data_IF_946882813953
#
_entry.id   IF_946882813953
#
_cell.length_a   1.000
_cell.length_b   1.000
_cell.length_c   1.000
_cell.angle_alpha   90.00
_cell.angle_beta   90.00
_cell.angle_gamma   90.00
#
_symmetry.space_group_name_H-M   'P 1'
#
loop_
_entity.id
_entity.type
_entity.pdbx_description
1 polymer ?
#
# COMPACT_ATOMS: atom_id res chain seq x y z
N UNK A 1 -3.11 -4.78 30.67
CA UNK A 1 -3.61 -3.35 29.74
C UNK A 1 -4.52 -3.95 28.43
N UNK A 2 -6.15 -4.02 28.94
CA UNK A 2 -6.29 -4.89 27.31
C UNK A 2 -6.22 -3.61 26.28
N UNK A 3 -6.36 -4.53 25.24
CA UNK A 3 -6.02 -4.25 23.90
C UNK A 3 -7.80 -3.71 23.42
N UNK A 4 -7.91 -2.27 22.92
CA UNK A 4 -8.99 -1.42 22.19
C UNK A 4 -8.87 -2.57 20.63
N UNK A 5 -9.86 -3.40 20.52
CA UNK A 5 -9.71 -3.65 19.28
C UNK A 5 -10.99 -2.73 18.44
N UNK A 6 -10.33 -1.90 17.59
CA UNK A 6 -11.24 -0.45 17.10
C UNK A 6 -11.82 -1.09 15.96
N UNK A 7 -13.13 -1.34 15.83
CA UNK A 7 -13.70 -1.89 14.38
C UNK A 7 -14.18 -0.76 13.33
N UNK A 8 -13.19 -1.20 12.48
CA UNK A 8 -13.55 0.20 11.09
C UNK A 8 -14.91 -0.38 10.34
N UNK A 9 -15.87 0.46 10.05
CA UNK A 9 -16.60 0.35 9.22
C UNK A 9 -16.71 -0.36 7.88
N UNK A 10 -17.29 -1.29 7.46
CA UNK A 10 -17.14 -1.86 5.87
C UNK A 10 -17.17 -0.73 5.08
N UNK A 11 -16.84 -0.45 4.12
CA UNK A 11 -16.95 0.34 2.63
C UNK A 11 -15.82 0.81 2.20
N UNK A 12 -14.71 -0.27 2.02
CA UNK A 12 -13.72 0.33 1.22
C UNK A 12 -12.98 -0.93 0.62
N UNK A 13 -13.20 -1.18 -0.70
CA UNK A 13 -12.45 -2.60 -1.21
C UNK A 13 -11.22 -2.48 -1.94
N UNK A 14 -10.38 -1.42 -1.70
CA UNK A 14 -8.74 -0.86 -1.85
C UNK A 14 -8.17 -0.76 -0.59
N UNK A 15 -6.84 -1.34 -0.25
CA UNK A 15 -5.74 -1.52 0.56
C UNK A 15 -4.66 -1.27 0.74
N UNK A 16 -4.01 0.02 0.58
CA UNK A 16 -2.76 -0.61 0.41
C UNK A 16 -2.05 -0.45 1.91
N UNK A 17 -0.93 -1.59 2.42
CA UNK A 17 -0.87 -2.19 2.96
C UNK A 17 1.00 -1.90 3.72
N UNK A 18 1.65 -1.35 4.40
CA UNK A 18 2.93 -1.17 4.48
C UNK A 18 2.68 -2.38 5.89
N UNK A 19 4.75 -3.10 5.58
CA UNK A 19 5.32 -4.03 6.29
C UNK A 19 6.06 -2.86 7.38
N UNK A 20 5.91 -2.72 8.73
CA UNK A 20 7.10 -2.31 9.86
C UNK A 20 8.10 -3.33 10.09
N UNK A 21 9.33 -2.92 10.73
CA UNK A 21 10.39 -3.63 10.95
C UNK A 21 10.55 -3.21 12.43
N UNK A 22 10.02 -4.60 13.68
CA UNK A 22 9.94 -4.59 15.06
C UNK A 22 11.24 -5.12 15.30
N UNK A 23 12.32 -4.85 16.20
CA UNK A 23 13.76 -4.97 16.98
C UNK A 23 13.04 -5.15 18.52
N UNK A 24 12.66 -6.36 18.95
CA UNK A 24 12.62 -6.27 20.59
C UNK A 24 13.48 -7.44 21.06
N UNK A 25 14.08 -7.30 21.95
CA UNK A 25 14.85 -8.19 22.97
C UNK A 25 14.43 -8.16 24.07
N UNK A 26 13.28 -9.56 24.29
CA UNK A 26 12.44 -10.03 25.05
C UNK A 26 13.14 -10.22 26.31
N UNK A 27 12.13 -9.53 27.67
CA UNK A 27 12.81 -9.81 29.04
C UNK A 27 13.02 -10.97 29.43
N UNK A 28 14.32 -10.79 30.03
CA UNK A 28 14.42 -12.67 30.86
C UNK A 28 14.09 -12.43 32.07
N UNK A 29 13.33 -13.12 32.35
CA UNK A 29 12.62 -13.12 33.96
C UNK A 29 13.53 -13.80 34.83
N UNK A 30 14.13 -13.50 35.45
CA UNK A 30 14.64 -14.09 36.70
C UNK A 30 14.01 -14.75 37.31
N UNK A 31 14.30 -16.33 37.37
CA UNK A 31 13.71 -17.58 37.91
C UNK A 31 14.36 -17.13 39.77
N UNK A 32 13.83 -16.64 41.01
CA UNK A 32 14.42 -16.55 41.68
C UNK A 32 14.33 -17.78 42.70
N UNK A 33 16.04 -18.49 42.35
CA UNK A 33 16.31 -19.94 42.68
C UNK A 33 16.79 -19.76 44.82
N UNK A 34 16.06 -20.53 45.42
CA UNK A 34 16.25 -20.26 46.98
C UNK A 34 17.20 -21.43 47.59
N UNK A 35 18.21 -21.40 47.52
CA UNK A 35 18.55 -22.62 47.87
C UNK A 35 20.67 -22.17 48.43
N UNK A 36 20.96 -22.25 49.65
CA UNK A 36 22.53 -22.14 49.93
C UNK A 36 23.88 -23.22 49.60
N UNK A 37 24.52 -22.51 49.07
CA UNK A 37 25.83 -23.74 48.82
C UNK A 37 26.58 -23.77 47.22
N UNK A 38 27.65 -23.72 47.23
CA UNK A 38 28.59 -22.96 47.43
C UNK A 38 29.47 -21.79 46.29
N UNK A 39 30.09 -21.27 46.52
CA UNK A 39 30.45 -20.37 44.84
C UNK A 39 30.97 -21.22 43.94
N UNK A 40 30.34 -21.15 42.33
CA UNK A 40 30.44 -21.66 41.82
C UNK A 40 31.05 -20.76 40.22
N UNK A 41 31.86 -20.68 39.79
CA UNK A 41 32.60 -20.03 39.14
C UNK A 41 31.69 -19.20 37.84
N UNK A 42 30.94 -18.15 38.05
CA UNK A 42 30.03 -17.72 36.76
C UNK A 42 30.40 -17.78 35.77
N UNK A 43 30.89 -18.78 34.42
CA UNK A 43 30.62 -18.28 33.35
C UNK A 43 29.64 -17.38 33.36
N UNK A 44 30.23 -16.35 32.43
CA UNK A 44 28.52 -15.68 32.05
C UNK A 44 28.16 -16.47 30.94
N UNK A 45 26.84 -16.47 31.28
CA UNK A 45 25.76 -17.25 29.90
C UNK A 45 25.23 -16.07 28.90
N UNK A 46 26.48 -15.63 28.41
CA UNK A 46 25.85 -14.76 27.17
C UNK A 46 24.92 -15.50 26.32
N UNK A 47 23.74 -15.79 26.80
CA UNK A 47 22.55 -15.93 25.73
C UNK A 47 22.21 -15.05 24.93
N UNK A 48 22.70 -15.48 23.83
CA UNK A 48 22.01 -14.74 22.30
C UNK A 48 21.09 -14.47 22.47
N UNK A 49 19.55 -13.78 22.49
CA UNK A 49 18.73 -13.70 22.64
C UNK A 49 18.10 -13.85 20.79
N UNK A 50 17.65 -14.46 20.55
CA UNK A 50 17.39 -14.38 19.61
C UNK A 50 16.72 -12.91 19.12
N UNK A 51 16.87 -12.00 17.92
CA UNK A 51 15.90 -10.97 17.36
C UNK A 51 15.00 -11.28 16.54
N UNK A 52 13.90 -11.58 17.52
CA UNK A 52 12.44 -11.81 16.52
C UNK A 52 12.50 -10.26 15.56
N UNK A 53 11.82 -10.48 14.40
CA UNK A 53 11.31 -9.13 13.33
C UNK A 53 10.07 -9.58 13.45
N UNK A 54 9.31 -8.33 13.62
CA UNK A 54 7.94 -8.18 13.71
C UNK A 54 7.76 -7.53 12.96
N UNK A 55 6.55 -8.23 11.86
CA UNK A 55 6.02 -7.43 10.64
C UNK A 55 4.58 -7.26 11.58
N UNK A 56 4.00 -5.54 11.13
CA UNK A 56 3.08 -5.11 11.30
C UNK A 56 2.29 -4.74 10.24
N UNK A 57 1.25 -4.88 9.79
CA UNK A 57 0.40 -4.25 8.26
C UNK A 57 0.00 -3.11 9.12
N UNK A 58 0.24 -1.92 8.58
CA UNK A 58 -0.95 -0.73 8.58
C UNK A 58 -1.56 -0.67 7.74
N UNK A 59 -2.74 -0.38 8.10
CA UNK A 59 -4.31 0.37 6.85
C UNK A 59 -3.95 1.76 6.86
N UNK A 60 -3.77 2.22 5.23
CA UNK A 60 -4.05 3.36 5.13
C UNK A 60 -5.81 3.79 4.34
N UNK A 61 -5.69 5.05 4.59
CA UNK A 61 -6.95 5.32 4.42
C UNK A 61 -7.12 6.38 2.41
N UNK A 62 -8.20 5.53 1.72
CA UNK A 62 -8.09 6.23 0.57
C UNK A 62 -8.50 7.53 0.73
N UNK A 63 -8.02 8.15 -0.04
CA UNK A 63 -8.00 9.89 0.07
C UNK A 63 -8.79 10.28 -1.12
N UNK A 64 -9.00 9.70 -2.49
CA UNK A 64 -9.76 9.64 -3.45
C UNK A 64 -8.91 9.00 -4.71
N UNK A 65 -10.30 8.61 -5.83
CA UNK A 65 -9.82 8.17 -6.85
C UNK A 65 -10.72 8.68 -8.30
N UNK A 66 -10.06 8.83 -9.31
CA UNK A 66 -11.14 9.22 -10.30
C UNK A 66 -10.02 8.21 -11.64
N UNK A 67 -10.80 7.90 -13.12
CA UNK A 67 -10.47 7.83 -14.12
C UNK A 67 -10.81 9.58 -14.80
N UNK A 68 -9.89 8.83 -15.91
CA UNK A 68 -9.98 10.64 -17.08
C UNK A 68 -9.70 9.76 -18.37
N UNK A 69 -10.49 9.87 -19.41
CA UNK A 69 -10.83 10.07 -20.63
C UNK A 69 -10.34 11.03 -21.81
N UNK A 70 -9.57 10.60 -22.65
CA UNK A 70 -9.16 11.62 -23.25
C UNK A 70 -9.74 11.99 -24.48
N UNK A 71 -11.11 11.07 -24.79
CA UNK A 71 -11.81 11.24 -25.77
C UNK A 71 -12.98 12.78 -25.22
N UNK A 72 -12.83 12.51 -23.84
CA UNK A 72 -13.81 13.44 -22.94
C UNK A 72 -12.77 14.36 -22.22
N UNK A 73 -11.92 15.19 -22.33
CA UNK A 73 -10.92 15.78 -21.52
C UNK A 73 -10.62 16.62 -20.93
N UNK A 74 -11.96 17.53 -21.11
CA UNK A 74 -12.47 17.93 -19.72
C UNK A 74 -13.45 17.78 -18.68
N UNK A 75 -14.30 16.22 -18.88
CA UNK A 75 -14.99 15.70 -17.74
C UNK A 75 -14.38 15.18 -16.78
N UNK A 76 -14.79 15.01 -15.47
CA UNK A 76 -14.63 14.56 -14.12
C UNK A 76 -14.98 13.68 -14.39
N UNK A 77 -14.30 12.60 -13.81
CA UNK A 77 -15.02 11.25 -13.29
C UNK A 77 -15.02 10.41 -11.80
N UNK A 78 -14.30 11.63 -10.96
CA UNK A 78 -14.38 11.28 -9.65
C UNK A 78 -15.65 10.01 -9.17
N UNK A 79 -16.71 10.54 -9.52
CA UNK A 79 -18.01 10.05 -8.72
C UNK A 79 -18.31 8.23 -9.86
N UNK A 80 -17.43 8.07 -10.41
CA UNK A 80 -17.27 6.82 -11.29
C UNK A 80 -17.44 5.82 -10.42
N UNK A 81 -18.32 4.51 -10.96
CA UNK A 81 -18.19 3.40 -9.64
C UNK A 81 -17.71 2.12 -10.26
N UNK A 82 -16.55 2.62 -11.24
CA UNK A 82 -15.39 1.93 -11.59
C UNK A 82 -14.18 2.47 -12.28
N UNK A 83 -13.07 2.23 -11.78
CA UNK A 83 -11.86 3.23 -12.55
C UNK A 83 -11.58 2.03 -13.63
N UNK A 84 -11.22 3.11 -14.98
CA UNK A 84 -11.11 2.55 -16.20
C UNK A 84 -9.58 2.84 -16.70
N UNK A 85 -8.87 1.84 -17.19
CA UNK A 85 -7.79 2.20 -17.90
C UNK A 85 -7.54 1.12 -19.07
N UNK A 86 -7.33 2.04 -20.19
CA UNK A 86 -7.74 1.32 -21.75
C UNK A 86 -6.78 2.52 -22.85
N UNK A 87 -6.07 1.59 -23.60
CA UNK A 87 -5.11 2.75 -24.86
C UNK A 87 -6.18 3.44 -25.83
N UNK A 88 -7.43 2.82 -25.75
CA UNK A 88 -8.06 3.13 -27.31
C UNK A 88 -9.99 2.80 -26.62
N UNK A 89 -10.45 4.20 -26.38
CA UNK A 89 -9.86 5.53 -26.04
C UNK A 89 -9.19 5.43 -25.16
N UNK A 90 -7.82 6.56 -24.90
CA UNK A 90 -7.00 6.50 -23.83
C UNK A 90 -7.88 6.86 -22.65
N UNK A 91 -7.68 5.73 -21.49
CA UNK A 91 -8.07 6.50 -20.07
C UNK A 91 -7.13 5.59 -19.22
N UNK A 92 -7.10 6.45 -18.11
CA UNK A 92 -6.07 6.11 -16.86
C UNK A 92 -6.66 6.37 -15.67
N UNK A 93 -6.29 5.71 -14.61
CA UNK A 93 -6.89 5.91 -13.37
C UNK A 93 -5.91 6.32 -12.54
N UNK A 94 -6.42 7.00 -11.28
CA UNK A 94 -5.49 7.65 -10.28
C UNK A 94 -5.89 7.39 -9.06
N UNK A 95 -5.08 7.09 -7.96
CA UNK A 95 -5.66 7.06 -6.73
C UNK A 95 -4.23 7.36 -5.83
N UNK A 96 -5.17 8.10 -4.45
CA UNK A 96 -4.29 8.86 -3.72
C UNK A 96 -4.97 8.05 -2.15
N UNK A 97 -3.95 7.99 -1.59
CA UNK A 97 -4.00 7.13 -0.05
C UNK A 97 -3.12 8.38 1.00
N UNK A 98 -3.58 8.28 2.25
CA UNK A 98 -2.73 8.44 3.55
C UNK A 98 -2.33 7.45 4.38
N UNK A 99 -1.18 7.26 4.03
CA UNK A 99 -0.65 6.47 5.27
C UNK A 99 0.08 6.87 6.31
N UNK A 100 -0.50 6.36 7.53
CA UNK A 100 0.08 7.10 8.88
C UNK A 100 1.36 5.45 9.55
N UNK A 101 2.27 5.83 9.74
CA UNK A 101 2.85 5.30 11.12
C UNK A 101 3.26 6.16 11.97
N UNK A 102 2.28 5.32 12.83
CA UNK A 102 2.17 6.31 14.32
C UNK A 102 3.84 5.64 15.32
N UNK A 103 4.39 4.83 15.04
CA UNK A 103 5.50 4.60 15.77
C UNK A 103 6.81 4.52 14.89
N UNK A 104 7.13 6.22 14.87
CA UNK A 104 8.29 6.31 13.89
C UNK A 104 9.54 5.31 14.38
N UNK A 105 9.61 4.47 15.55
CA UNK A 105 11.06 3.76 15.86
C UNK A 105 11.21 2.69 14.64
N UNK A 106 10.01 1.98 14.19
CA UNK A 106 9.94 1.05 13.48
C UNK A 106 9.57 1.69 11.97
N UNK A 107 10.77 1.38 10.91
CA UNK A 107 10.71 1.91 9.43
C UNK A 107 9.65 1.23 8.72
N UNK A 108 8.47 1.87 7.64
CA UNK A 108 7.96 1.07 6.90
C UNK A 108 9.35 0.28 5.63
N UNK A 109 8.93 -0.74 5.63
CA UNK A 109 10.40 -1.49 4.79
C UNK A 109 9.43 -2.33 3.81
N UNK A 110 7.79 -2.44 3.81
CA UNK A 110 7.83 -2.88 2.03
C UNK A 110 5.73 -2.13 2.05
N UNK A 111 5.55 -2.00 1.21
CA UNK A 111 4.33 -1.43 1.06
C UNK A 111 3.66 -2.20 -0.53
N UNK A 112 2.48 -2.57 -0.26
CA UNK A 112 1.78 -3.22 -1.65
C UNK A 112 0.70 -2.53 -1.64
N UNK A 113 0.16 -2.23 -3.29
CA UNK A 113 -1.39 -1.56 -3.68
C UNK A 113 -2.22 -2.41 -4.25
N UNK A 114 -2.79 -2.83 -3.27
CA UNK A 114 -3.87 -4.07 -3.95
C UNK A 114 -5.20 -3.18 -4.73
N UNK A 115 -5.62 -3.99 -5.84
CA UNK A 115 -6.64 -3.28 -6.42
C UNK A 115 -7.71 -4.18 -7.24
N UNK A 116 -9.00 -4.12 -6.88
CA UNK A 116 -9.69 -5.39 -6.85
C UNK A 116 -10.33 -4.91 -8.81
N UNK A 117 -10.39 -6.21 -9.39
CA UNK A 117 -10.61 -6.18 -10.57
C UNK A 117 -11.43 -6.43 -10.78
N UNK A 118 -12.90 -5.94 -11.85
CA UNK A 118 -14.08 -6.17 -12.06
C UNK A 118 -14.09 -6.95 -13.56
N UNK A 119 -12.87 -6.09 -14.01
CA UNK A 119 -12.86 -6.84 -15.82
C UNK A 119 -11.03 -6.88 -16.17
N UNK A 120 -10.53 -8.06 -16.39
CA UNK A 120 -9.52 -8.42 -16.60
C UNK A 120 -8.90 -7.28 -17.94
N UNK A 121 -7.85 -8.13 -18.35
CA UNK A 121 -7.06 -7.82 -18.79
C UNK A 121 -5.57 -8.63 -19.60
N UNK A 122 -5.69 -8.54 -21.09
CA UNK A 122 -4.46 -9.34 -21.34
C UNK A 122 -2.80 -8.38 -21.50
N UNK A 123 -3.25 -7.27 -21.43
CA UNK A 123 -2.08 -6.62 -20.67
C UNK A 123 -2.30 -5.52 -19.77
N UNK A 124 -2.59 -6.12 -18.12
CA UNK A 124 -2.93 -4.66 -17.45
C UNK A 124 -1.86 -3.35 -17.28
N UNK A 125 -2.50 -2.54 -16.74
CA UNK A 125 -1.36 -1.56 -16.34
C UNK A 125 -0.52 -1.06 -15.41
N UNK A 126 0.40 -0.15 -16.42
CA UNK A 126 1.78 -0.08 -15.49
C UNK A 126 1.05 0.88 -14.25
N UNK A 127 2.22 1.01 -13.66
CA UNK A 127 1.65 2.28 -12.30
C UNK A 127 3.18 2.56 -11.95
N UNK A 128 2.44 4.13 -11.68
CA UNK A 128 3.63 5.05 -11.33
C UNK A 128 3.14 6.07 -10.51
N UNK A 129 4.32 6.33 -10.03
CA UNK A 129 4.36 8.05 -9.09
C UNK A 129 3.91 8.93 -9.73
N UNK A 130 2.65 9.95 -9.18
CA UNK A 130 2.86 11.08 -9.08
C UNK A 130 2.41 11.76 -8.30
N UNK A 131 2.21 13.35 -8.12
CA UNK A 131 2.25 14.19 -7.40
C UNK A 131 0.68 13.89 -6.97
N UNK A 132 0.70 14.28 -5.38
CA UNK A 132 -0.66 14.62 -4.52
C UNK A 132 -1.68 15.68 -4.26
N UNK A 133 -1.23 16.57 -5.17
CA UNK A 133 -2.20 18.07 -4.97
C UNK A 133 -3.51 17.87 -5.67
N UNK A 134 -3.61 17.07 -6.31
CA UNK A 134 -5.01 16.92 -7.15
C UNK A 134 -6.08 16.65 -6.03
N UNK A 135 -7.70 17.04 -6.99
CA UNK A 135 -8.57 16.29 -6.23
C UNK A 135 -9.17 15.80 -6.88
N UNK A 136 -10.18 14.55 -6.47
CA UNK A 136 -11.04 13.88 -7.00
C UNK A 136 -11.94 14.76 -7.80
N UNK A 137 -12.73 15.60 -7.21
CA UNK A 137 -13.76 16.40 -7.62
C UNK A 137 -13.65 16.93 -9.09
N UNK A 138 -12.52 17.46 -9.12
CA UNK A 138 -12.03 18.39 -10.42
C UNK A 138 -10.61 18.04 -11.08
N UNK A 139 -10.69 16.84 -11.24
CA UNK A 139 -9.53 15.62 -12.00
C UNK A 139 -9.86 15.61 -13.25
N UNK A 140 -9.23 16.22 -14.59
CA UNK A 140 -9.50 15.65 -15.72
C UNK A 140 -8.77 14.89 -16.62
N UNK A 141 -8.97 14.61 -17.88
CA UNK A 141 -7.93 14.61 -18.78
C UNK A 141 -6.68 15.67 -18.82
N UNK A 142 -7.13 16.89 -18.84
CA UNK A 142 -6.12 18.03 -18.78
C UNK A 142 -5.61 18.73 -18.01
N UNK A 143 -6.16 17.99 -17.01
CA UNK A 143 -5.35 18.59 -15.10
C UNK A 143 -4.49 17.12 -14.49
N UNK A 144 -4.78 16.42 -15.19
CA UNK A 144 -4.61 15.33 -14.51
C UNK A 144 -2.64 15.12 -14.78
N UNK A 145 -2.11 14.60 -13.43
CA UNK A 145 -0.96 15.35 -12.95
C UNK A 145 0.16 14.03 -13.79
N UNK A 146 1.27 14.71 -14.26
CA UNK A 146 2.72 13.63 -15.12
C UNK A 146 3.34 12.94 -14.13
N UNK A 147 3.16 11.60 -14.49
CA UNK A 147 3.84 10.42 -14.20
C UNK A 147 5.00 10.64 -13.16
N UNK A 148 5.87 10.67 -12.41
CA UNK A 148 6.99 10.89 -12.03
C UNK A 148 8.06 9.54 -12.05
N UNK A 149 8.95 9.68 -12.81
CA UNK A 149 10.29 8.35 -13.07
C UNK A 149 9.88 7.30 -13.76
N UNK A 150 10.34 6.01 -13.46
CA UNK A 150 9.86 4.93 -14.02
C UNK A 150 8.93 4.27 -13.39
N UNK A 151 8.50 3.44 -13.93
CA UNK A 151 7.08 2.41 -13.44
C UNK A 151 7.69 1.66 -12.31
N UNK A 152 6.38 1.62 -11.33
CA UNK A 152 6.89 0.80 -9.95
C UNK A 152 6.36 -0.64 -10.17
N UNK A 153 5.59 -0.83 -11.49
CA UNK A 153 5.34 -2.40 -11.71
C UNK A 153 4.27 -2.29 -12.75
N UNK A 154 4.28 -3.51 -13.64
CA UNK A 154 3.37 -3.62 -14.24
C UNK A 154 3.24 -5.21 -14.40
N UNK A 155 2.07 -5.93 -14.49
CA UNK A 155 1.61 -6.92 -13.86
C UNK A 155 1.65 -7.71 -15.40
N UNK A 156 0.80 -7.24 -16.92
CA UNK A 156 1.47 -8.03 -17.88
C UNK A 156 -0.51 -8.31 -17.45
N UNK A 157 -0.88 -9.56 -17.83
CA UNK A 157 -2.61 -10.15 -17.75
C UNK A 157 -2.93 -10.02 -16.62
N UNK A 158 -4.19 -9.93 -16.37
CA UNK A 158 -4.77 -9.68 -15.25
C UNK A 158 -6.38 -10.37 -15.46
N UNK A 159 -6.50 -11.49 -14.26
CA UNK A 159 -7.67 -12.00 -14.94
C UNK A 159 -8.87 -11.17 -13.95
N UNK A 160 -10.28 -11.29 -14.73
CA UNK A 160 -11.83 -10.62 -14.43
C UNK A 160 -11.63 -10.96 -12.81
N UNK A 161 -12.95 -10.33 -11.68
CA UNK A 161 -12.79 -10.79 -10.60
C UNK A 161 -11.95 -11.21 -9.60
N UNK A 162 -10.94 -10.86 -9.81
CA UNK A 162 -9.49 -10.73 -8.97
C UNK A 162 -8.75 -10.05 -8.16
N UNK A 163 -7.95 -9.90 -7.18
CA UNK A 163 -7.04 -9.26 -7.07
C UNK A 163 -5.72 -8.89 -7.74
N UNK A 164 -5.16 -7.56 -7.89
CA UNK A 164 -3.90 -7.45 -8.28
C UNK A 164 -3.17 -6.62 -7.13
N UNK A 165 -1.59 -6.61 -7.22
CA UNK A 165 -0.34 -6.33 -5.82
C UNK A 165 0.19 -5.57 -6.61
N UNK A 166 0.33 -4.77 -6.49
CA UNK A 166 1.61 -3.61 -6.86
C UNK A 166 2.55 -3.65 -5.79
N UNK A 167 4.13 -4.25 -6.02
CA UNK A 167 5.25 -3.54 -4.63
C UNK A 167 5.56 -1.88 -5.12
N UNK A 168 5.18 -1.63 -3.95
CA UNK A 168 5.18 0.29 -4.19
C UNK A 168 6.19 0.41 -3.07
N UNK A 169 7.18 -0.20 -2.88
CA UNK A 169 7.73 -0.56 -1.57
C UNK A 169 8.95 0.67 -1.43
N UNK A 170 8.98 1.02 -2.98
CA UNK A 170 10.53 2.04 -3.30
C UNK A 170 9.26 3.47 -3.11
N UNK A 171 8.72 3.54 -3.53
CA UNK A 171 7.79 4.57 -2.85
C UNK A 171 7.16 5.37 -1.68
N UNK A 172 6.78 4.21 -0.88
CA UNK A 172 5.90 4.30 0.54
C UNK A 172 7.44 4.32 1.59
N UNK A 173 7.74 4.72 2.03
CA UNK A 173 8.95 4.78 2.97
C UNK A 173 8.83 5.32 4.42
N UNK A 174 7.75 6.41 4.34
CA UNK A 174 7.08 7.02 5.84
C UNK A 174 5.54 7.26 5.85
N UNK A 175 4.96 7.93 7.01
CA UNK A 175 3.94 8.58 6.82
C UNK A 175 3.86 9.66 5.41
N UNK A 176 2.66 10.03 5.06
CA UNK A 176 2.45 10.83 4.16
C UNK A 176 1.50 10.31 3.37
N UNK A 177 0.93 11.29 2.09
CA UNK A 177 0.59 10.98 1.09
C UNK A 177 1.11 10.34 0.03
N UNK A 178 0.06 9.44 -0.80
CA UNK A 178 1.07 9.01 -1.65
C UNK A 178 0.11 8.49 -3.13
N UNK A 179 0.51 9.43 -4.21
CA UNK A 179 -0.65 8.55 -5.41
C UNK A 179 0.19 8.44 -6.43
N UNK A 180 -0.72 7.19 -7.22
CA UNK A 180 -0.13 6.47 -7.99
C UNK A 180 -1.33 7.02 -9.08
N UNK A 181 -0.78 6.63 -10.92
CA UNK A 181 -1.18 6.45 -12.05
C UNK A 181 -0.90 5.10 -12.04
N UNK A 182 -2.65 4.40 -12.80
CA UNK A 182 -2.19 3.55 -13.68
C UNK A 182 -2.49 3.56 -15.20
N UNK A 183 -1.65 3.41 -15.80
CA UNK A 183 -1.75 3.54 -17.11
C UNK A 183 -1.90 2.61 -17.97
N UNK A 184 -2.65 2.70 -19.15
CA UNK A 184 -2.59 1.64 -20.36
C UNK A 184 -0.76 0.72 -21.01
N UNK A 185 -0.69 0.39 -20.96
CA UNK A 185 0.38 -0.63 -22.00
C UNK A 185 -0.59 -1.37 -22.92
N UNK A 186 -1.65 -1.94 -23.14
CA UNK A 186 -1.97 -1.54 -24.27
C UNK A 186 -3.34 -0.92 -24.73
N UNK A 187 -4.09 -2.11 -25.68
CA UNK A 187 -5.76 -1.40 -25.99
C UNK A 187 -6.62 -2.80 -25.90
N UNK A 188 -6.43 -3.18 -24.91
CA UNK A 188 -7.26 -3.81 -24.02
C UNK A 188 -7.44 -3.51 -22.70
N UNK A 189 -8.20 -2.73 -22.05
CA UNK A 189 -8.58 -2.25 -21.18
C UNK A 189 -8.54 -3.08 -19.79
N UNK A 190 -8.81 -2.62 -18.80
CA UNK A 190 -8.81 -3.39 -17.44
C UNK A 190 -9.81 -2.22 -16.76
N UNK A 191 -10.87 -2.92 -16.12
CA UNK A 191 -11.63 -2.30 -15.30
C UNK A 191 -11.68 -3.01 -13.51
N UNK A 192 -11.07 -1.62 -12.91
CA UNK A 192 -11.16 -1.78 -10.97
C UNK A 192 -12.21 -1.24 -10.44
N UNK A 193 -12.53 -1.98 -9.13
CA UNK A 193 -13.27 -1.20 -8.42
C UNK A 193 -12.90 -0.16 -7.44
N UNK A 194 -13.61 0.91 -6.84
CA UNK A 194 -13.64 2.23 -6.06
C UNK A 194 -13.06 1.56 -4.73
#
# INVERSE_FOLDING_TARGET
>A
MQGRAVRWGLRSLGWLSALVLCTHCGEAVEQEQSGPEPAARQTPLQAACPSETLYETFGSAREGDAYMDAARPTTNFGDAPLLLVDGSPQQASYVKFSVTNDDASFPIVGARLRLGVVDGSTDGPAVYRTSTGWNEDTLTWNTRPAPLGDPLGDLGSVESNSWVEYDVSAAVRSSGEYAFALLPTGGNGVDFDT
#
